data_IF_280144972630
#
_entry.id   IF_280144972630
#
_cell.length_a   1.000
_cell.length_b   1.000
_cell.length_c   1.000
_cell.angle_alpha   90.00
_cell.angle_beta   90.00
_cell.angle_gamma   90.00
#
_symmetry.space_group_name_H-M   'P 1'
#
loop_
_entity.id
_entity.type
_entity.pdbx_description
1 polymer ?
#
# COMPACT_ATOMS: atom_id res chain seq x y z
N UNK A 1 -2.57 -25.51 1.16
CA UNK A 1 -2.81 -24.96 -0.40
C UNK A 1 -1.68 -24.66 -0.52
N UNK A 2 -0.85 -23.22 -0.57
CA UNK A 2 0.29 -22.86 -1.12
C UNK A 2 1.06 -24.22 -1.88
N UNK A 3 1.62 -25.00 -0.61
CA UNK A 3 2.44 -26.03 -1.44
C UNK A 3 1.78 -27.01 -2.36
N UNK A 4 0.70 -27.72 -2.45
CA UNK A 4 0.33 -28.09 -3.28
C UNK A 4 0.37 -27.12 -4.75
N UNK A 5 -0.18 -26.07 -4.31
CA UNK A 5 -0.08 -25.20 -6.19
C UNK A 5 1.54 -25.20 -6.60
N UNK A 6 2.17 -24.91 -5.57
CA UNK A 6 3.83 -25.13 -5.85
C UNK A 6 4.26 -26.24 -6.51
N UNK A 7 3.97 -27.25 -6.06
CA UNK A 7 4.23 -28.50 -6.42
C UNK A 7 3.85 -29.09 -7.89
N UNK A 8 2.19 -28.43 -8.17
CA UNK A 8 1.33 -28.59 -9.06
C UNK A 8 2.97 -27.57 -10.50
N UNK A 9 2.82 -26.88 -9.89
CA UNK A 9 3.32 -25.45 -11.26
C UNK A 9 5.04 -25.76 -11.19
N UNK A 10 5.67 -26.55 -10.49
CA UNK A 10 6.92 -27.33 -10.90
C UNK A 10 6.75 -28.42 -12.50
N UNK A 11 5.58 -29.18 -11.91
CA UNK A 11 5.09 -30.45 -12.74
C UNK A 11 4.89 -30.16 -13.66
N UNK A 12 3.86 -28.80 -13.77
CA UNK A 12 2.78 -28.18 -15.02
C UNK A 12 3.21 -26.76 -14.98
N UNK A 13 4.30 -26.19 -15.56
CA UNK A 13 4.63 -24.78 -15.36
C UNK A 13 3.38 -24.09 -15.98
N UNK A 14 3.07 -22.74 -15.82
CA UNK A 14 1.61 -22.04 -16.15
C UNK A 14 2.59 -20.79 -16.31
N UNK A 15 1.98 -19.75 -17.35
CA UNK A 15 2.19 -18.29 -17.40
C UNK A 15 1.54 -17.39 -15.67
N UNK A 16 1.83 -17.70 -14.75
CA UNK A 16 1.83 -17.53 -13.84
C UNK A 16 3.23 -17.24 -12.81
N UNK A 17 2.47 -16.29 -11.52
CA UNK A 17 3.77 -16.20 -10.74
C UNK A 17 4.25 -17.03 -9.68
N UNK A 18 3.39 -18.07 -9.72
CA UNK A 18 3.69 -19.18 -9.16
C UNK A 18 4.52 -19.97 -9.91
N UNK A 19 4.40 -20.09 -10.98
CA UNK A 19 5.38 -21.07 -11.98
C UNK A 19 6.56 -20.44 -11.83
N UNK A 20 6.73 -19.17 -12.12
CA UNK A 20 7.78 -18.25 -12.44
C UNK A 20 8.49 -18.19 -11.15
N UNK A 21 8.35 -18.11 -9.73
CA UNK A 21 8.52 -18.70 -8.26
C UNK A 21 9.51 -19.68 -8.14
N UNK A 22 8.42 -21.05 -8.67
CA UNK A 22 9.12 -22.74 -8.37
C UNK A 22 9.65 -22.57 -9.26
N UNK A 23 10.49 -22.20 -10.37
CA UNK A 23 10.99 -22.57 -11.21
C UNK A 23 12.20 -21.62 -11.59
N UNK A 24 12.33 -20.54 -10.78
CA UNK A 24 13.14 -19.93 -10.26
C UNK A 24 14.38 -20.35 -10.29
N UNK A 25 15.87 -20.13 -10.23
CA UNK A 25 16.94 -20.68 -9.70
C UNK A 25 18.20 -19.40 -8.99
N UNK A 26 18.36 -19.40 -8.16
CA UNK A 26 18.75 -17.93 -7.21
C UNK A 26 20.22 -18.90 -6.92
N UNK A 27 21.21 -18.17 -7.28
CA UNK A 27 22.86 -18.64 -6.44
C UNK A 27 22.77 -20.50 -6.32
N UNK A 28 22.24 -20.97 -7.69
CA UNK A 28 22.24 -22.42 -7.92
C UNK A 28 21.12 -22.79 -7.50
N UNK A 29 20.14 -22.27 -6.37
CA UNK A 29 18.91 -23.04 -5.41
C UNK A 29 18.04 -22.77 -6.31
N UNK A 30 17.00 -23.35 -5.74
CA UNK A 30 15.21 -23.39 -5.76
C UNK A 30 14.24 -23.16 -4.54
N UNK A 31 13.35 -22.20 -4.72
CA UNK A 31 12.85 -22.07 -3.45
C UNK A 31 12.17 -23.84 -2.93
N UNK A 32 11.82 -24.21 -1.74
CA UNK A 32 11.70 -25.15 -1.61
C UNK A 32 10.19 -24.84 -1.25
N UNK A 33 9.56 -25.96 -1.07
CA UNK A 33 7.98 -26.12 -0.82
C UNK A 33 7.45 -25.29 0.64
N UNK A 34 8.22 -25.23 1.48
CA UNK A 34 8.30 -24.65 2.86
C UNK A 34 8.12 -23.22 2.66
N UNK A 35 9.65 -22.75 2.14
CA UNK A 35 10.15 -21.36 1.59
C UNK A 35 8.39 -20.43 0.83
N UNK A 36 8.35 -21.21 -0.23
CA UNK A 36 7.31 -20.57 -0.93
C UNK A 36 5.93 -20.31 -0.14
N UNK A 37 5.44 -22.02 0.70
CA UNK A 37 4.62 -21.25 1.72
C UNK A 37 4.40 -20.36 2.54
N UNK A 38 5.33 -19.56 3.05
CA UNK A 38 6.06 -19.11 3.82
C UNK A 38 5.83 -17.47 3.24
N UNK A 39 6.26 -17.65 1.84
CA UNK A 39 5.93 -16.60 0.49
C UNK A 39 4.75 -15.93 0.35
N UNK A 40 3.89 -17.56 -0.26
CA UNK A 40 3.05 -17.06 -0.16
C UNK A 40 1.88 -16.56 0.57
N UNK A 41 1.90 -16.60 2.28
CA UNK A 41 1.33 -16.38 3.27
C UNK A 41 1.43 -15.15 3.61
N UNK A 42 2.61 -14.53 2.82
CA UNK A 42 3.38 -13.18 3.34
C UNK A 42 2.22 -12.01 2.01
N UNK A 43 2.34 -12.50 1.08
CA UNK A 43 1.80 -12.37 -0.60
C UNK A 43 0.58 -11.76 -0.29
N UNK A 44 -0.08 -12.92 0.38
CA UNK A 44 -2.06 -12.61 0.68
C UNK A 44 -1.89 -11.88 1.92
N UNK A 45 -1.19 -12.01 3.12
CA UNK A 45 -1.30 -10.76 4.12
C UNK A 45 -1.18 -9.10 3.48
N UNK A 46 0.04 -9.49 2.91
CA UNK A 46 0.32 -8.08 2.44
C UNK A 46 -0.34 -7.45 1.28
N UNK A 47 -1.11 -8.27 0.05
CA UNK A 47 -1.65 -7.51 -0.38
C UNK A 47 -3.28 -7.26 -0.45
N UNK A 48 -4.21 -8.02 0.68
CA UNK A 48 -5.17 -7.92 1.06
C UNK A 48 -5.78 -6.63 2.16
N UNK A 49 -4.54 -6.33 3.24
CA UNK A 49 -5.62 -5.81 4.28
C UNK A 49 -4.93 -3.81 3.77
N UNK A 50 -3.84 -4.00 3.06
CA UNK A 50 -3.50 -2.37 2.84
C UNK A 50 -4.35 -2.35 1.89
N UNK A 51 -4.78 -2.40 0.24
CA UNK A 51 -4.93 -2.22 -0.79
C UNK A 51 -6.65 -1.98 0.09
N UNK A 52 -7.31 -2.73 0.71
CA UNK A 52 -8.62 -2.25 1.32
C UNK A 52 -8.29 -0.94 2.36
N UNK A 53 -7.57 -0.99 2.90
CA UNK A 53 -7.43 0.03 3.68
C UNK A 53 -7.04 1.38 2.68
N UNK A 54 -6.23 1.36 1.91
CA UNK A 54 -6.03 2.26 0.94
C UNK A 54 -7.47 2.76 0.40
N UNK A 55 -8.41 1.55 0.15
CA UNK A 55 -9.70 2.52 -0.67
C UNK A 55 -10.56 2.39 0.10
N UNK A 56 -10.81 2.32 1.88
CA UNK A 56 -12.04 2.58 2.44
C UNK A 56 -11.15 3.79 2.69
N UNK A 57 -10.40 4.18 3.02
CA UNK A 57 -9.40 5.79 3.47
C UNK A 57 -9.71 6.99 2.35
N UNK A 58 -9.47 6.24 1.21
CA UNK A 58 -9.96 7.15 0.01
C UNK A 58 -11.12 7.77 0.04
N UNK A 59 -12.03 6.20 -0.09
CA UNK A 59 -13.57 6.70 0.28
C UNK A 59 -14.00 7.48 1.32
N UNK A 60 -13.37 7.63 1.99
CA UNK A 60 -13.66 8.61 3.22
C UNK A 60 -13.14 10.26 3.05
N UNK A 61 -11.99 10.09 2.60
CA UNK A 61 -11.25 11.05 1.98
C UNK A 61 -12.06 11.85 1.06
N UNK A 62 -12.54 11.51 -0.40
CA UNK A 62 -13.71 11.99 -0.93
C UNK A 62 -14.51 12.43 -0.73
N UNK A 63 -15.40 11.62 0.28
CA UNK A 63 -16.74 12.27 1.07
C UNK A 63 -16.10 13.40 2.26
N UNK A 64 -15.32 13.50 2.38
CA UNK A 64 -14.65 14.56 3.63
C UNK A 64 -14.80 15.81 2.48
N UNK A 65 -13.58 15.43 1.40
CA UNK A 65 -13.48 16.43 0.23
C UNK A 65 -14.28 16.45 -1.11
N UNK A 66 -15.47 16.68 -0.94
CA UNK A 66 -15.75 16.99 -2.23
C UNK A 66 -16.01 17.55 -3.20
N UNK A 67 -14.93 18.47 -3.40
CA UNK A 67 -14.28 19.12 -4.37
C UNK A 67 -13.62 18.67 -4.88
N UNK A 68 -12.41 17.42 -4.38
CA UNK A 68 -11.24 16.35 -4.67
C UNK A 68 -12.03 15.42 -5.68
N UNK A 69 -13.38 14.81 -5.34
CA UNK A 69 -13.92 13.93 -5.41
C UNK A 69 -14.19 14.42 -6.33
N UNK A 70 -15.44 15.65 -7.15
CA UNK A 70 -15.91 16.07 -8.07
C UNK A 70 -14.22 16.02 -9.23
N UNK A 71 -13.49 16.91 -8.29
CA UNK A 71 -12.58 17.26 -9.57
C UNK A 71 -12.04 16.04 -10.32
N UNK A 72 -12.06 14.59 -9.77
CA UNK A 72 -11.19 13.43 -9.71
C UNK A 72 -12.64 12.54 -10.41
N UNK A 73 -13.70 12.22 -10.74
CA UNK A 73 -14.82 12.14 -10.88
C UNK A 73 -15.05 12.38 -12.43
N UNK A 74 -14.73 14.08 -12.54
CA UNK A 74 -14.72 14.59 -13.93
C UNK A 74 -14.09 14.30 -14.78
N UNK A 75 -12.68 14.54 -14.24
CA UNK A 75 -11.77 14.12 -15.10
C UNK A 75 -10.96 12.93 -14.51
N UNK A 76 -11.43 11.66 -14.57
CA UNK A 76 -11.00 10.31 -14.17
C UNK A 76 -9.50 10.10 -14.69
N UNK A 77 -9.22 9.92 -15.77
CA UNK A 77 -8.01 9.25 -16.68
C UNK A 77 -7.00 10.38 -16.50
N UNK A 78 -6.90 11.49 -16.08
CA UNK A 78 -6.25 13.02 -16.28
C UNK A 78 -5.67 12.98 -14.54
N UNK A 79 -6.84 12.75 -13.70
CA UNK A 79 -5.98 12.84 -12.33
C UNK A 79 -5.76 11.64 -11.36
N UNK A 80 -6.23 10.34 -12.23
CA UNK A 80 -6.07 9.17 -11.53
C UNK A 80 -4.72 8.74 -10.63
N UNK A 81 -3.30 9.20 -11.69
CA UNK A 81 -2.67 8.90 -11.31
C UNK A 81 -2.49 9.61 -9.77
N UNK A 82 -2.53 10.49 -9.96
CA UNK A 82 -2.12 11.32 -8.60
C UNK A 82 -2.78 11.63 -7.26
N UNK A 83 -4.32 11.36 -7.71
CA UNK A 83 -5.14 10.74 -6.74
C UNK A 83 -5.17 9.79 -5.78
N UNK A 84 -4.44 8.82 -6.34
CA UNK A 84 -3.92 7.18 -5.89
C UNK A 84 -3.30 7.22 -5.48
N UNK A 85 -1.82 8.01 -5.89
CA UNK A 85 -0.54 8.34 -4.77
C UNK A 85 -0.80 9.14 -3.84
N UNK A 86 -1.74 9.82 -3.59
CA UNK A 86 -2.74 11.12 -2.82
C UNK A 86 -2.94 10.29 -2.16
N UNK A 87 -4.14 9.57 -2.11
CA UNK A 87 -4.57 8.59 -1.26
C UNK A 87 -3.56 7.52 -0.27
N UNK A 88 -2.84 6.93 -0.69
CA UNK A 88 -1.67 6.08 -0.11
C UNK A 88 -0.97 7.20 0.75
N UNK A 89 -0.55 8.43 0.36
CA UNK A 89 0.52 9.50 0.93
C UNK A 89 -0.61 9.71 2.50
N UNK A 90 -2.11 10.17 2.16
CA UNK A 90 -2.73 10.44 3.09
C UNK A 90 -3.43 9.41 3.87
N UNK A 91 -3.58 8.45 3.33
CA UNK A 91 -3.91 6.85 4.37
C UNK A 91 -3.10 6.01 5.14
N UNK A 92 -1.50 5.98 4.53
CA UNK A 92 -0.25 5.85 4.72
C UNK A 92 -1.13 3.95 5.51
N UNK A 93 -1.40 3.43 4.86
CA UNK A 93 -2.05 2.06 5.39
C UNK A 93 -1.17 1.23 6.08
N UNK A 94 0.36 1.11 5.91
CA UNK A 94 1.12 0.78 6.86
C UNK A 94 2.24 1.91 7.79
N UNK A 95 2.00 1.67 8.93
CA UNK A 95 2.37 2.74 9.88
C UNK A 95 4.06 3.33 9.74
N UNK A 96 4.53 2.03 9.74
CA UNK A 96 5.76 1.80 10.05
C UNK A 96 6.71 0.46 9.65
N UNK A 97 7.45 0.69 9.79
CA UNK A 97 8.47 -0.62 9.72
C UNK A 97 10.02 -0.64 10.57
N UNK A 98 10.37 -1.49 10.61
CA UNK A 98 11.34 -1.90 12.03
C UNK A 98 12.51 -2.15 10.61
N UNK A 99 13.80 -1.76 11.04
CA UNK A 99 15.26 -2.49 10.81
C UNK A 99 16.37 -2.91 12.01
N UNK A 100 16.99 -3.82 11.59
CA UNK A 100 18.01 -3.81 12.84
C UNK A 100 19.05 -3.56 11.85
N UNK A 101 19.80 -2.82 12.98
CA UNK A 101 21.21 -2.29 12.58
C UNK A 101 22.16 -3.56 12.31
N UNK A 102 23.00 -3.29 11.26
CA UNK A 102 23.88 -4.30 10.62
C UNK A 102 25.26 -4.47 11.56
N UNK A 103 25.82 -3.26 11.77
CA UNK A 103 26.91 -2.77 11.46
C UNK A 103 26.67 -1.28 11.89
N UNK A 104 27.94 -0.65 13.02
CA UNK A 104 27.95 0.27 13.78
C UNK A 104 28.10 1.36 12.65
N UNK A 105 27.06 2.43 12.57
CA UNK A 105 26.84 3.31 11.93
C UNK A 105 26.32 4.95 12.31
N UNK A 106 26.35 5.82 11.62
CA UNK A 106 25.72 7.28 11.63
C UNK A 106 24.49 7.63 11.00
N UNK A 107 23.55 7.79 11.44
CA UNK A 107 22.27 8.56 10.86
C UNK A 107 22.00 9.77 10.66
N UNK A 108 21.98 11.00 10.20
CA UNK A 108 21.61 12.16 10.81
C UNK A 108 22.60 12.63 12.09
N UNK A 109 23.87 12.43 12.16
CA UNK A 109 24.32 12.64 13.47
C UNK A 109 24.46 11.83 14.48
N UNK A 110 23.51 10.98 14.51
CA UNK A 110 22.82 10.15 15.55
C UNK A 110 23.79 8.86 15.43
N UNK A 111 24.47 8.11 16.39
CA UNK A 111 25.26 7.24 16.26
C UNK A 111 24.18 5.96 16.37
N UNK A 112 24.05 4.67 15.86
CA UNK A 112 23.56 3.62 16.06
C UNK A 112 24.40 2.43 15.66
N UNK A 113 24.65 1.32 16.99
CA UNK A 113 25.16 0.32 16.87
C UNK A 113 24.85 -0.63 16.77
N UNK A 114 25.40 -1.62 16.01
CA UNK A 114 24.80 -3.00 15.31
C UNK A 114 23.82 -4.11 16.98
N UNK A 115 23.08 -4.60 15.89
CA UNK A 115 22.02 -4.97 16.98
C UNK A 115 20.42 -4.06 16.91
N UNK A 116 20.88 -2.43 17.06
CA UNK A 116 19.65 -1.63 17.44
C UNK A 116 18.84 -1.73 16.44
N UNK A 117 17.40 -1.02 16.88
CA UNK A 117 16.45 -1.36 16.54
C UNK A 117 15.94 -0.28 15.78
N UNK A 118 15.94 0.05 14.20
CA UNK A 118 15.00 1.47 13.71
C UNK A 118 13.81 1.38 13.19
N UNK A 119 13.13 2.20 13.70
CA UNK A 119 11.36 1.98 13.18
C UNK A 119 11.82 3.71 12.03
N UNK A 120 11.61 3.12 10.96
CA UNK A 120 10.30 4.02 9.87
C UNK A 120 9.00 4.27 9.92
N UNK A 121 8.57 5.60 10.46
CA UNK A 121 7.14 5.87 10.82
C UNK A 121 7.06 6.28 9.72
N UNK A 122 5.84 5.80 8.29
CA UNK A 122 5.64 6.05 7.49
C UNK A 122 4.97 6.93 7.48
N UNK A 123 4.11 7.34 7.97
CA UNK A 123 3.13 8.50 8.41
C UNK A 123 3.88 9.87 8.72
N UNK A 124 4.80 9.70 9.23
CA UNK A 124 5.31 10.83 10.03
C UNK A 124 6.24 11.10 8.10
N UNK A 125 6.75 10.26 7.41
CA UNK A 125 7.48 10.86 6.49
C UNK A 125 6.38 11.28 5.16
N UNK A 126 5.15 10.93 5.29
CA UNK A 126 4.66 11.15 4.29
C UNK A 126 3.43 12.56 4.90
N UNK A 127 4.78 13.01 5.91
CA UNK A 127 3.60 14.59 6.50
C UNK A 127 4.64 15.43 6.88
N UNK A 128 5.78 15.27 6.33
CA UNK A 128 7.24 15.66 6.03
C UNK A 128 7.02 17.31 5.66
N UNK A 129 7.09 18.76 6.37
CA UNK A 129 7.06 19.74 5.31
C UNK A 129 8.40 20.13 5.05
N UNK A 130 9.33 19.43 4.66
CA UNK A 130 10.31 19.42 3.52
C UNK A 130 9.98 18.88 1.98
N UNK A 131 9.28 17.84 2.49
CA UNK A 131 8.69 17.26 1.14
C UNK A 131 7.31 17.36 0.21
N UNK A 132 6.44 18.04 1.28
CA UNK A 132 4.94 18.12 1.00
C UNK A 132 4.73 19.24 1.69
N UNK A 133 4.30 20.33 0.66
CA UNK A 133 3.58 21.53 0.81
C UNK A 133 2.60 21.41 1.39
N UNK A 134 1.76 22.14 2.95
CA UNK A 134 0.59 21.82 3.47
C UNK A 134 0.50 20.14 3.43
N UNK A 135 1.23 19.66 4.35
CA UNK A 135 1.54 17.91 4.04
C UNK A 135 -0.25 17.35 5.06
N UNK A 136 -0.68 18.26 5.63
CA UNK A 136 -2.32 17.60 6.25
C UNK A 136 -2.98 18.64 5.48
N UNK A 137 -3.09 19.19 4.27
CA UNK A 137 -4.27 18.91 3.08
C UNK A 137 -4.43 17.96 2.43
N UNK A 138 -5.76 16.91 2.39
CA UNK A 138 -5.59 16.58 0.88
C UNK A 138 -6.35 16.86 -0.22
N UNK A 139 -5.01 16.49 -1.66
CA UNK A 139 -4.81 17.23 -2.41
C UNK A 139 -4.51 16.07 -3.57
N UNK A 140 -5.81 16.19 -4.31
CA UNK A 140 -5.08 14.74 -5.45
C UNK A 140 -4.42 15.64 -6.97
N UNK A 141 -3.91 17.02 -6.69
CA UNK A 141 -3.64 17.77 -7.86
C UNK A 141 -1.85 17.54 -7.13
N UNK A 142 -1.13 17.60 -6.24
CA UNK A 142 -0.45 17.78 -5.89
C UNK A 142 0.47 17.29 -6.23
N UNK A 143 1.58 18.11 -6.94
CA UNK A 143 2.78 17.81 -7.75
C UNK A 143 3.92 16.63 -7.52
N UNK A 144 3.95 16.85 -5.60
CA UNK A 144 5.05 15.65 -4.96
C UNK A 144 4.14 14.43 -4.35
N UNK A 145 3.18 14.58 -4.98
CA UNK A 145 2.30 13.19 -4.37
C UNK A 145 3.35 11.48 -4.75
N UNK A 146 4.25 11.71 -5.59
CA UNK A 146 4.87 10.31 -5.76
C UNK A 146 6.06 10.38 -4.77
N UNK A 147 6.95 11.43 -4.06
CA UNK A 147 7.30 11.69 -3.21
C UNK A 147 7.08 10.37 -2.22
N UNK A 148 5.78 10.13 -2.62
CA UNK A 148 5.33 9.50 -1.00
C UNK A 148 5.88 8.23 -0.60
N UNK A 149 5.89 7.96 0.72
CA UNK A 149 7.23 6.66 1.63
C UNK A 149 5.99 5.64 1.60
N UNK A 150 4.51 5.49 1.01
CA UNK A 150 3.81 4.29 1.56
C UNK A 150 3.87 3.29 0.94
N UNK A 151 4.87 2.44 0.14
CA UNK A 151 5.17 1.67 -0.19
C UNK A 151 6.48 1.33 -0.54
N UNK A 152 7.48 2.07 0.80
CA UNK A 152 9.10 2.29 1.15
C UNK A 152 9.42 3.09 0.14
N UNK A 153 10.66 3.37 0.49
CA UNK A 153 11.69 4.52 -0.31
C UNK A 153 12.60 3.92 -1.39
N UNK A 154 12.46 2.94 -1.90
CA UNK A 154 13.39 2.11 -2.79
C UNK A 154 13.88 1.12 -1.95
N UNK A 155 14.85 0.26 -2.54
CA UNK A 155 16.01 -0.80 -2.10
C UNK A 155 14.91 -2.45 -2.76
N UNK A 156 15.58 -3.10 -2.13
CA UNK A 156 14.66 -4.37 -2.38
C UNK A 156 13.84 -4.98 -1.41
N UNK A 157 13.28 -4.01 -0.31
CA UNK A 157 12.29 -3.71 0.22
C UNK A 157 10.83 -2.96 -0.20
N UNK A 158 11.42 -2.12 -1.24
CA UNK A 158 10.54 -1.13 -2.28
C UNK A 158 9.05 -2.65 -2.24
N UNK A 159 7.49 -2.01 -2.46
CA UNK A 159 6.52 -2.76 -2.04
C UNK A 159 6.61 -3.84 -3.86
N UNK A 160 6.63 -4.54 -3.41
CA UNK A 160 6.36 -5.70 -4.80
C UNK A 160 4.77 -5.34 -5.52
N UNK A 161 3.97 -5.64 -4.27
CA UNK A 161 2.86 -5.41 -5.20
C UNK A 161 2.15 -3.85 -5.75
N UNK A 162 2.99 -2.90 -5.39
CA UNK A 162 3.20 -1.42 -6.00
C UNK A 162 1.86 -0.74 -6.83
N UNK A 163 2.47 -1.67 -7.79
CA UNK A 163 1.60 -1.52 -9.23
C UNK A 163 0.72 -2.44 -9.47
N UNK A 164 0.36 -3.71 -8.60
CA UNK A 164 -0.98 -3.72 -8.35
C UNK A 164 -1.49 -3.40 -7.63
N UNK A 165 -1.43 -2.45 -6.71
CA UNK A 165 -2.09 -2.07 -5.33
C UNK A 165 -2.81 -0.66 -6.14
N UNK A 166 -1.83 0.08 -7.05
CA UNK A 166 -2.22 1.57 -7.64
C UNK A 166 -3.30 0.90 -9.34
N UNK A 167 -2.99 -0.50 -9.43
CA UNK A 167 -4.28 -0.43 -10.24
C UNK A 167 -5.74 -0.86 -9.75
N UNK A 168 -5.50 -1.91 -8.82
CA UNK A 168 -7.14 -2.05 -8.04
C UNK A 168 -7.60 -0.79 -7.61
N UNK A 169 -6.47 0.29 -6.92
CA UNK A 169 -7.60 1.38 -6.08
C UNK A 169 -8.01 1.86 -7.62
N UNK A 170 -7.30 2.01 -8.46
CA UNK A 170 -7.99 2.55 -9.67
C UNK A 170 -9.01 2.25 -10.21
N UNK A 171 -9.21 0.81 -10.40
CA UNK A 171 -10.26 0.22 -11.31
C UNK A 171 -11.40 0.14 -10.22
N UNK A 172 -11.01 0.24 -8.82
CA UNK A 172 -12.23 0.20 -7.87
C UNK A 172 -12.73 1.50 -7.97
N UNK A 173 -12.17 2.72 -7.90
CA UNK A 173 -12.78 3.99 -8.00
C UNK A 173 -13.53 4.33 -9.32
N UNK A 174 -12.80 3.75 -10.43
CA UNK A 174 -13.63 3.82 -11.60
C UNK A 174 -14.94 3.11 -12.02
N UNK A 175 -15.12 1.62 -11.11
CA UNK A 175 -16.23 1.41 -10.87
C UNK A 175 -17.38 2.09 -10.10
N UNK A 176 -16.87 2.55 -8.81
CA UNK A 176 -17.93 3.52 -7.77
C UNK A 176 -18.42 5.00 -8.50
N UNK A 177 -17.86 5.42 -9.47
CA UNK A 177 -18.02 6.46 -10.03
C UNK A 177 -19.06 6.30 -11.18
N UNK A 178 -18.62 5.06 -12.00
CA UNK A 178 -20.06 4.93 -12.55
C UNK A 178 -20.88 4.37 -12.06
N UNK A 179 -20.88 3.50 -11.08
CA UNK A 179 -21.85 2.14 -10.73
C UNK A 179 -22.61 3.06 -9.24
N UNK A 180 -21.59 3.72 -8.54
CA UNK A 180 -22.38 3.93 -7.39
C UNK A 180 -21.99 5.39 -7.42
N UNK A 181 -21.95 6.63 -8.04
CA UNK A 181 -21.54 8.08 -7.80
C UNK A 181 -21.84 8.38 -7.48
N UNK A 182 -23.52 8.75 -6.10
CA UNK A 182 -23.50 8.59 -4.86
C UNK A 182 -23.06 8.45 -3.39
N UNK A 183 -21.82 7.34 -3.76
CA UNK A 183 -21.77 7.15 -2.88
C UNK A 183 -20.64 7.71 -1.74
N UNK A 184 -21.23 7.41 -0.38
CA UNK A 184 -20.65 8.62 0.54
C UNK A 184 -20.57 7.28 2.22
N UNK A 185 -19.68 8.34 2.77
CA UNK A 185 -19.90 7.64 3.88
C UNK A 185 -20.64 8.62 5.27
N UNK A 186 -21.76 7.79 5.79
CA UNK A 186 -22.62 8.32 6.39
C UNK A 186 -22.44 8.54 8.01
N UNK A 187 -21.19 8.12 8.60
CA UNK A 187 -20.98 8.33 10.04
C UNK A 187 -19.27 7.87 10.29
N UNK A 188 -18.50 7.63 11.34
CA UNK A 188 -17.29 7.45 11.67
C UNK A 188 -17.35 6.51 11.65
N UNK A 189 -15.65 6.07 10.80
CA UNK A 189 -15.20 5.00 10.71
C UNK A 189 -14.62 4.06 12.15
N UNK A 190 -15.20 2.90 12.44
CA UNK A 190 -14.95 2.55 13.72
C UNK A 190 -13.04 1.88 13.11
N UNK A 191 -11.82 2.35 14.03
CA UNK A 191 -10.80 2.24 13.50
C UNK A 191 -9.83 0.81 13.94
N UNK A 192 -9.44 -0.17 13.57
CA UNK A 192 -8.67 -0.94 13.95
C UNK A 192 -7.55 -0.17 14.93
N UNK A 193 -7.90 -1.15 16.43
CA UNK A 193 -6.44 -0.25 17.00
C UNK A 193 -5.29 -1.20 16.56
N UNK A 194 -4.31 -0.82 16.11
CA UNK A 194 -3.59 -0.96 15.46
C UNK A 194 -2.16 -0.12 15.85
N UNK A 195 -0.91 -0.28 16.21
CA UNK A 195 0.31 0.74 15.64
C UNK A 195 0.77 -0.11 14.62
N UNK A 196 0.74 -0.57 13.81
CA UNK A 196 0.87 -1.29 12.65
C UNK A 196 0.41 -0.40 11.09
N UNK A 197 -0.73 -1.00 11.14
CA UNK A 197 -1.73 -0.89 10.54
C UNK A 197 -2.55 -0.29 10.56
N UNK A 198 -2.83 1.01 9.81
CA UNK A 198 -4.19 2.48 9.98
C UNK A 198 -5.37 1.44 9.12
N UNK A 199 -6.12 0.76 9.58
CA UNK A 199 -7.27 0.19 8.89
C UNK A 199 -8.56 0.53 9.87
N UNK A 200 -9.47 0.26 8.71
CA UNK A 200 -10.81 0.60 9.03
C UNK A 200 -11.42 -1.01 9.37
N UNK A 201 -11.98 -1.00 10.12
CA UNK A 201 -13.02 -2.49 11.03
C UNK A 201 -14.40 -2.04 10.08
N UNK A 202 -15.00 -0.99 10.34
CA UNK A 202 -16.03 -0.73 9.91
C UNK A 202 -16.72 0.69 9.48
N UNK A 203 -17.44 1.46 8.56
CA UNK A 203 -17.58 2.70 8.00
C UNK A 203 -19.05 2.24 7.40
N UNK A 204 -19.77 2.74 8.15
CA UNK A 204 -21.26 2.98 7.15
C UNK A 204 -20.90 3.65 6.19
N UNK A 205 -21.96 3.23 5.10
CA UNK A 205 -22.33 4.04 4.18
C UNK A 205 -23.27 4.21 3.05
N UNK A 206 -23.65 5.54 2.67
CA UNK A 206 -25.12 5.04 1.87
C UNK A 206 -24.48 5.13 0.12
N UNK A 207 -25.34 4.77 -0.83
CA UNK A 207 -25.22 4.66 -2.32
C UNK A 207 -26.07 5.46 -3.01
N UNK A 208 -27.36 6.08 -2.69
CA UNK A 208 -28.53 6.34 -3.00
C UNK A 208 -28.87 8.21 -2.41
#
# INVERSE_FOLDING_TARGET
YAQALGESRIAHPQDDVTSAMMNAIVDGERLTAQEFGSFFILLVVAGNETTRNAISHGMKLLTDHPAQKDLWFNDFDANTKSAVEEIVRYATPVIHFRRTVTEDTELSGQKLLAGEKVVMWYCSGNRDERSFNDPFAFDITRSSSTAQVGFGAGGPHFCLGANLARREISVMFDEIRRRLPKMRITGEPALLQSSFINGIKRMPCAWH
#
